data_IF_296813221609
#
_entry.id   IF_296813221609
#
_cell.length_a   1.000
_cell.length_b   1.000
_cell.length_c   1.000
_cell.angle_alpha   90.00
_cell.angle_beta   90.00
_cell.angle_gamma   90.00
#
_symmetry.space_group_name_H-M   'P 1'
#
loop_
_entity.id
_entity.type
_entity.pdbx_description
1 polymer ?
#
# COMPACT_ATOMS: atom_id res chain seq x y z
N UNK A 1 -9.87 13.98 12.19
CA UNK A 1 -9.54 13.95 10.98
C UNK A 1 -9.33 12.58 10.51
N UNK A 2 -10.60 11.95 10.73
CA UNK A 2 -10.72 10.40 10.24
C UNK A 2 -9.50 10.06 9.38
N UNK A 3 -8.88 8.53 9.43
CA UNK A 3 -7.66 8.33 8.39
C UNK A 3 -8.55 7.47 7.42
N UNK A 4 -9.81 7.15 7.72
CA UNK A 4 -11.02 6.62 7.18
C UNK A 4 -12.23 6.90 7.49
N UNK A 5 -12.89 7.70 6.16
CA UNK A 5 -14.24 7.57 6.34
C UNK A 5 -15.61 6.29 5.81
N UNK A 6 -14.45 4.92 5.78
CA UNK A 6 -15.71 4.02 5.55
C UNK A 6 -14.99 2.46 5.82
N UNK A 7 -15.38 1.52 6.42
CA UNK A 7 -14.49 0.12 6.00
C UNK A 7 -13.79 -0.16 4.73
N UNK A 8 -14.52 0.21 3.82
CA UNK A 8 -13.97 -0.41 2.84
C UNK A 8 -12.36 0.48 2.44
N UNK A 9 -12.49 1.36 2.63
CA UNK A 9 -11.08 2.63 3.24
C UNK A 9 -10.00 1.99 3.72
N UNK A 10 -10.55 1.93 4.65
CA UNK A 10 -9.68 1.10 5.81
C UNK A 10 -9.17 -0.54 4.80
N UNK A 11 -9.84 -1.10 4.30
CA UNK A 11 -9.11 -2.11 3.91
C UNK A 11 -8.44 -1.42 2.87
N UNK A 12 -8.79 -0.87 2.06
CA UNK A 12 -7.92 -0.37 0.66
C UNK A 12 -6.53 0.31 1.49
N UNK A 13 -6.49 1.02 2.29
CA UNK A 13 -5.14 1.56 2.94
C UNK A 13 -4.54 -0.06 3.89
N UNK A 14 -5.05 -0.62 4.31
CA UNK A 14 -4.24 -2.02 4.99
C UNK A 14 -3.53 -2.64 3.67
N UNK A 15 -4.65 -2.70 2.79
CA UNK A 15 -3.84 -3.10 1.34
C UNK A 15 -2.88 -2.96 1.01
N UNK A 16 -3.03 -1.60 0.83
CA UNK A 16 -1.57 -0.43 0.27
C UNK A 16 -0.49 -1.15 1.09
N UNK A 17 -0.30 -0.67 2.34
CA UNK A 17 0.51 -0.94 3.28
C UNK A 17 0.79 -2.29 3.92
N UNK A 18 0.48 -3.34 3.44
CA UNK A 18 0.95 -4.49 3.27
C UNK A 18 2.09 -4.87 2.09
N UNK A 19 1.14 -4.08 1.19
CA UNK A 19 1.80 -4.60 -0.21
C UNK A 19 3.55 -3.73 -0.18
N UNK A 20 3.73 -2.55 0.30
CA UNK A 20 4.37 -1.85 0.59
C UNK A 20 5.67 -2.70 1.09
N UNK A 21 5.22 -3.08 2.40
CA UNK A 21 6.24 -3.91 3.37
C UNK A 21 6.52 -5.53 3.20
N UNK A 22 5.75 -5.90 2.07
CA UNK A 22 5.86 -7.39 1.68
C UNK A 22 7.03 -7.02 0.26
N UNK A 23 6.81 -5.95 -0.59
CA UNK A 23 7.42 -5.65 -1.51
C UNK A 23 9.04 -5.16 -1.08
N UNK A 24 9.37 -4.28 -0.22
CA UNK A 24 10.46 -4.11 0.54
C UNK A 24 11.17 -5.27 1.36
N UNK A 25 10.31 -6.47 1.76
CA UNK A 25 11.22 -7.33 2.38
C UNK A 25 11.61 -7.97 1.60
N UNK A 26 11.13 -7.87 -0.26
CA UNK A 26 11.75 -8.87 -0.93
C UNK A 26 12.79 -7.98 -2.26
N UNK A 27 12.97 -6.92 -1.46
CA UNK A 27 14.36 -5.93 -1.99
C UNK A 27 13.42 -4.94 -3.12
N UNK A 28 12.24 -4.70 -3.41
CA UNK A 28 11.38 -3.99 -4.36
C UNK A 28 11.44 -2.75 -3.86
N UNK A 29 12.08 -1.92 -4.71
CA UNK A 29 12.14 -0.43 -4.27
C UNK A 29 10.18 0.44 -4.66
N UNK A 30 9.54 1.68 -4.27
CA UNK A 30 8.93 2.63 -4.52
C UNK A 30 8.68 2.43 -6.07
N UNK A 31 10.37 3.36 -6.22
CA UNK A 31 9.51 3.23 -8.04
C UNK A 31 9.32 2.24 -8.70
N UNK A 32 9.69 0.81 -8.32
CA UNK A 32 9.40 -0.14 -8.88
C UNK A 32 7.73 -0.46 -8.68
N UNK A 33 7.21 -0.51 -7.36
CA UNK A 33 5.66 -0.36 -7.05
C UNK A 33 4.99 0.72 -7.94
N UNK A 34 5.28 1.87 -8.26
CA UNK A 34 5.05 3.02 -9.04
C UNK A 34 4.33 2.24 -10.43
N UNK A 35 5.29 2.33 -11.34
CA UNK A 35 5.51 0.74 -12.46
C UNK A 35 4.83 -0.05 -12.23
N UNK A 36 4.19 -0.61 -11.04
CA UNK A 36 3.34 -1.68 -10.93
C UNK A 36 2.06 -1.41 -10.79
N UNK A 37 1.49 0.20 -10.52
CA UNK A 37 0.75 0.13 -10.13
C UNK A 37 -0.09 0.84 -8.99
N UNK A 38 1.11 0.15 -7.87
CA UNK A 38 0.97 -0.05 -6.51
C UNK A 38 1.69 1.59 -5.47
N UNK A 39 1.87 2.55 -6.26
CA UNK A 39 2.47 3.69 -5.41
C UNK A 39 1.16 4.91 -5.08
#
# INVERSE_FOLDING_TARGET
MDVCESADEVVDQVAITVIHEIAHHFGIDDARLDELGWG
#
